data_IF_530328052819
#
_entry.id   IF_530328052819
#
_cell.length_a   1.000
_cell.length_b   1.000
_cell.length_c   1.000
_cell.angle_alpha   90.00
_cell.angle_beta   90.00
_cell.angle_gamma   90.00
#
_symmetry.space_group_name_H-M   'P 1'
#
loop_
_entity.id
_entity.type
_entity.pdbx_description
1 polymer ?
#
# COMPACT_ATOMS: atom_id res chain seq x y z
N UNK A 1 -3.07 27.83 21.48
CA UNK A 1 -2.39 26.92 20.68
C UNK A 1 -3.00 25.93 21.68
N UNK A 2 -3.86 24.80 21.60
CA UNK A 2 -4.70 23.99 22.36
C UNK A 2 -4.20 22.57 21.90
N UNK A 3 -3.18 22.33 22.62
CA UNK A 3 -2.39 20.38 22.19
C UNK A 3 -3.05 19.56 23.14
N UNK A 4 -4.43 19.29 22.21
CA UNK A 4 -5.28 18.27 22.54
C UNK A 4 -4.46 16.98 22.81
N UNK A 5 -3.70 16.23 23.68
CA UNK A 5 -3.62 15.02 23.59
C UNK A 5 -4.16 14.01 23.83
N UNK A 6 -4.41 13.46 22.27
CA UNK A 6 -5.12 12.80 22.18
C UNK A 6 -4.58 10.72 23.37
N UNK A 7 -6.04 10.29 23.58
CA UNK A 7 -5.74 8.88 24.09
C UNK A 7 -5.35 7.64 23.27
N UNK A 8 -3.78 7.32 23.54
CA UNK A 8 -3.63 6.26 23.19
C UNK A 8 -4.75 5.06 23.28
N UNK A 9 -5.08 4.34 22.16
CA UNK A 9 -5.79 3.27 22.64
C UNK A 9 -4.88 1.73 23.57
N UNK A 10 -6.14 1.28 24.70
CA UNK A 10 -5.01 0.64 25.34
C UNK A 10 -4.17 -0.66 24.57
N UNK A 11 -3.09 -0.75 24.89
CA UNK A 11 -2.24 -1.72 24.52
C UNK A 11 -3.28 -3.28 24.54
N UNK A 12 -3.49 -3.90 23.16
CA UNK A 12 -4.41 -5.01 23.71
C UNK A 12 -3.29 -6.01 24.30
N UNK A 13 -4.42 -5.35 25.68
CA UNK A 13 -3.79 -6.24 26.94
C UNK A 13 -2.41 -7.09 26.62
N UNK A 14 -1.13 -6.76 27.40
CA UNK A 14 -0.08 -7.28 27.98
C UNK A 14 0.12 -8.82 27.57
N UNK A 15 1.44 -8.52 26.77
CA UNK A 15 1.91 -10.14 26.38
C UNK A 15 1.12 -10.51 25.34
N UNK A 16 1.01 -10.24 24.36
CA UNK A 16 0.61 -10.75 23.51
C UNK A 16 1.81 -10.13 22.53
N UNK A 17 2.87 -11.48 21.55
CA UNK A 17 3.59 -11.42 20.90
C UNK A 17 3.04 -11.12 19.38
N UNK A 18 3.06 -9.87 19.12
CA UNK A 18 2.68 -9.81 17.37
C UNK A 18 3.74 -10.00 16.53
N UNK A 19 3.36 -10.66 15.51
CA UNK A 19 4.22 -10.85 14.06
C UNK A 19 3.82 -9.64 12.98
N UNK A 20 5.36 -8.76 12.95
CA UNK A 20 5.31 -8.17 12.13
C UNK A 20 5.09 -7.62 10.40
N UNK A 21 4.61 -7.98 9.68
CA UNK A 21 4.98 -8.02 8.24
C UNK A 21 5.12 -6.83 7.07
N UNK A 22 5.91 -6.39 6.70
CA UNK A 22 5.97 -5.21 5.70
C UNK A 22 6.81 -5.87 4.65
N UNK A 23 5.89 -5.52 3.49
CA UNK A 23 6.81 -6.10 1.95
C UNK A 23 5.95 -5.12 0.80
N UNK A 24 6.62 -5.26 -0.01
CA UNK A 24 6.32 -4.77 -1.49
C UNK A 24 4.62 -5.33 -1.95
N UNK A 25 3.96 -4.86 -2.52
CA UNK A 25 2.77 -5.21 -2.79
C UNK A 25 2.39 -4.52 -4.29
N UNK A 26 2.00 -5.36 -5.32
CA UNK A 26 1.90 -4.15 -6.68
C UNK A 26 0.37 -3.50 -6.32
N UNK A 27 -0.18 -2.31 -6.94
CA UNK A 27 -1.56 -1.87 -7.35
C UNK A 27 -2.36 -2.47 -8.01
N UNK A 28 -3.51 -2.64 -7.11
CA UNK A 28 -4.66 -3.65 -8.03
C UNK A 28 -4.22 -2.92 -9.51
N UNK A 29 -4.74 -4.13 -10.62
CA UNK A 29 -5.26 -3.05 -12.02
C UNK A 29 -6.18 -2.07 -11.60
N UNK A 30 -5.71 -0.88 -12.24
CA UNK A 30 -6.72 0.71 -12.84
C UNK A 30 -6.45 1.05 -11.47
N UNK A 31 -5.58 0.98 -10.13
CA UNK A 31 -5.60 1.35 -9.19
C UNK A 31 -5.26 3.07 -9.25
N UNK A 32 -4.14 2.84 -9.51
CA UNK A 32 -3.06 4.51 -10.23
C UNK A 32 -4.08 5.06 -10.97
N UNK A 33 -4.71 4.74 -11.75
CA UNK A 33 -5.50 5.27 -12.58
C UNK A 33 -6.85 6.00 -12.45
N UNK A 34 -7.56 5.07 -11.58
CA UNK A 34 -9.25 5.48 -10.79
C UNK A 34 -8.71 6.12 -9.79
N UNK A 35 -7.81 6.37 -9.35
CA UNK A 35 -7.48 7.56 -8.69
C UNK A 35 -6.53 8.11 -8.65
N UNK A 36 -6.18 8.90 -9.65
CA UNK A 36 -5.71 9.96 -10.33
C UNK A 36 -4.15 9.94 -9.35
N UNK A 37 -3.51 9.19 -8.94
CA UNK A 37 -2.01 8.72 -8.37
C UNK A 37 -1.07 9.05 -9.33
N UNK A 38 0.04 9.85 -8.20
CA UNK A 38 1.57 10.29 -9.32
C UNK A 38 2.17 9.63 -7.95
N UNK A 39 2.77 8.27 -8.49
CA UNK A 39 3.29 7.63 -7.08
C UNK A 39 4.82 8.06 -7.49
N UNK A 40 5.90 8.36 -6.38
CA UNK A 40 6.60 8.61 -6.14
C UNK A 40 8.04 7.47 -5.84
N UNK A 41 7.95 6.85 -5.84
CA UNK A 41 8.69 5.63 -5.24
C UNK A 41 10.09 5.06 -6.74
N UNK A 42 11.08 4.42 -5.93
CA UNK A 42 11.63 4.63 -4.50
C UNK A 42 12.17 5.66 -3.97
N UNK A 43 11.92 5.61 -2.89
CA UNK A 43 12.05 6.82 -1.87
C UNK A 43 12.54 6.75 -0.53
N UNK A 44 13.55 7.78 -0.24
CA UNK A 44 14.66 7.61 0.84
C UNK A 44 13.40 8.57 1.88
N UNK A 45 12.76 7.55 2.67
CA UNK A 45 12.10 8.83 3.96
C UNK A 45 13.50 8.44 5.14
N UNK A 46 13.59 9.77 5.80
CA UNK A 46 13.92 10.07 7.18
C UNK A 46 13.31 9.43 8.25
N UNK A 47 13.83 8.39 9.05
CA UNK A 47 13.08 7.52 9.74
C UNK A 47 12.07 8.49 10.95
N UNK A 48 12.73 9.59 11.02
CA UNK A 48 11.74 10.80 12.65
C UNK A 48 10.57 11.39 11.46
N UNK A 49 10.74 11.53 10.13
CA UNK A 49 9.58 11.90 9.51
C UNK A 49 8.51 10.60 9.49
N UNK A 50 8.78 9.46 9.10
CA UNK A 50 7.96 8.87 9.38
C UNK A 50 7.07 7.87 10.57
N UNK A 51 7.93 8.38 11.78
CA UNK A 51 7.77 7.89 12.92
C UNK A 51 6.32 9.26 13.61
N UNK A 52 6.49 10.47 13.07
CA UNK A 52 5.97 11.76 13.35
C UNK A 52 4.62 11.61 12.49
N UNK A 53 4.34 11.16 11.22
CA UNK A 53 3.24 10.62 10.71
C UNK A 53 2.15 9.89 10.84
N UNK A 54 3.07 8.79 11.57
CA UNK A 54 2.31 7.46 12.11
C UNK A 54 1.77 8.36 13.52
N UNK A 55 2.14 8.74 14.02
CA UNK A 55 2.04 9.00 15.93
C UNK A 55 1.20 10.30 15.62
N UNK A 56 0.81 10.90 14.30
CA UNK A 56 -0.49 11.80 14.09
C UNK A 56 -1.93 10.73 13.87
N UNK A 57 -1.56 10.10 12.94
CA UNK A 57 -2.87 8.93 12.91
C UNK A 57 -3.90 8.69 13.45
N UNK A 58 -4.67 9.27 13.35
CA UNK A 58 -5.88 8.75 14.65
C UNK A 58 -7.31 7.85 13.74
N UNK A 59 -8.20 7.47 14.46
CA UNK A 59 -9.25 6.26 14.10
C UNK A 59 -10.33 7.10 15.47
N UNK A 60 -11.58 6.75 14.48
CA UNK A 60 -12.49 6.59 15.94
C UNK A 60 -13.37 5.09 15.21
N UNK A 61 -13.67 4.81 16.86
CA UNK A 61 -14.89 3.49 16.37
C UNK A 61 -16.65 4.18 16.64
N UNK A 62 -17.43 3.30 15.82
CA UNK A 62 -18.79 3.68 15.71
C UNK A 62 -19.61 2.79 17.02
N UNK A 63 -20.12 3.17 17.82
CA UNK A 63 -21.13 2.61 18.64
C UNK A 63 -22.23 3.04 18.61
N UNK A 64 -22.94 3.92 19.98
CA UNK A 64 -24.29 5.00 19.90
C UNK A 64 -23.94 6.22 19.24
N UNK A 65 -22.47 6.48 19.29
CA UNK A 65 -22.16 7.93 18.24
C UNK A 65 -20.40 7.40 17.96
N UNK A 66 -19.78 8.27 17.59
CA UNK A 66 -18.28 7.90 17.52
C UNK A 66 -17.43 8.66 18.65
N UNK A 67 -16.70 7.18 18.85
CA UNK A 67 -16.08 7.67 19.92
C UNK A 67 -14.98 8.74 20.34
N UNK A 68 -13.96 9.53 20.93
CA UNK A 68 -13.06 9.78 20.82
C UNK A 68 -11.69 9.49 19.70
N UNK A 69 -11.48 10.19 19.16
CA UNK A 69 -10.23 9.84 18.09
C UNK A 69 -9.11 9.07 18.98
N UNK A 70 -8.82 7.94 18.83
CA UNK A 70 -7.62 6.91 19.13
C UNK A 70 -6.32 7.14 18.34
N UNK A 71 -5.20 6.91 19.08
CA UNK A 71 -4.20 6.64 17.88
C UNK A 71 -4.29 5.35 17.08
N UNK A 72 -4.15 5.11 15.43
CA UNK A 72 -3.95 4.01 15.15
C UNK A 72 -2.80 2.93 15.22
N UNK A 73 -1.82 4.01 15.62
CA UNK A 73 -0.68 3.24 16.30
C UNK A 73 -0.23 3.60 17.55
N UNK A 74 0.06 2.76 18.53
CA UNK A 74 0.65 2.75 19.63
C UNK A 74 2.31 3.04 19.50
N UNK A 75 3.06 3.98 20.51
CA UNK A 75 4.37 4.33 20.46
C UNK A 75 5.72 2.66 20.31
N UNK A 76 5.29 1.80 20.99
CA UNK A 76 5.99 0.85 20.32
C UNK A 76 5.35 0.12 19.36
N UNK A 77 4.78 0.24 18.89
CA UNK A 77 4.63 -0.40 17.34
C UNK A 77 5.43 0.29 15.83
N UNK A 78 4.96 1.88 16.53
CA UNK A 78 5.89 2.93 15.94
C UNK A 78 7.15 2.16 15.79
N UNK A 79 7.91 2.42 16.77
CA UNK A 79 9.38 2.09 16.88
C UNK A 79 9.66 0.72 15.71
N UNK A 80 9.02 -0.23 16.21
CA UNK A 80 9.16 -1.33 15.51
C UNK A 80 8.53 -1.49 13.82
N UNK A 81 7.42 -0.62 13.63
CA UNK A 81 7.18 -0.49 11.95
C UNK A 81 7.91 0.36 11.05
N UNK A 82 7.84 1.73 12.00
CA UNK A 82 8.32 2.48 11.08
C UNK A 82 9.82 2.20 10.21
N UNK A 83 10.86 1.25 10.55
CA UNK A 83 12.40 1.19 10.78
C UNK A 83 11.92 0.35 8.89
N UNK A 84 11.21 -0.69 9.39
CA UNK A 84 10.66 -1.51 8.11
C UNK A 84 10.27 -0.79 7.17
N UNK A 85 9.48 -0.02 7.28
CA UNK A 85 8.56 0.55 6.51
C UNK A 85 9.92 1.42 5.39
N UNK A 86 10.31 2.18 6.23
CA UNK A 86 11.12 3.05 5.52
C UNK A 86 12.79 2.24 4.86
N UNK A 87 12.97 0.88 5.23
CA UNK A 87 13.63 0.06 4.49
C UNK A 87 12.85 -0.75 2.98
N UNK A 88 11.59 -0.72 2.74
CA UNK A 88 10.31 -1.06 1.69
C UNK A 88 10.57 -0.25 0.99
N UNK A 89 10.34 1.36 1.58
CA UNK A 89 10.09 2.61 0.91
C UNK A 89 11.64 2.42 -0.33
N UNK A 90 12.47 2.41 0.21
CA UNK A 90 13.42 2.26 -0.94
C UNK A 90 13.95 1.59 -1.84
N UNK A 91 13.32 0.53 -1.62
CA UNK A 91 13.54 -0.61 -2.62
C UNK A 91 12.12 -0.53 -3.53
N UNK A 92 10.99 -0.29 -2.90
CA UNK A 92 9.51 -0.86 -4.12
C UNK A 92 9.25 0.71 -5.27
N UNK A 93 9.28 0.03 -5.96
CA UNK A 93 9.25 0.85 -7.33
C UNK A 93 7.66 1.87 -7.76
N UNK A 94 7.52 2.32 -8.55
CA UNK A 94 6.52 3.39 -8.91
C UNK A 94 4.94 2.28 -9.53
N UNK A 95 4.97 1.46 -9.05
CA UNK A 95 3.76 0.41 -9.89
C UNK A 95 3.18 -0.43 -8.01
N UNK A 96 4.41 -0.68 -7.19
CA UNK A 96 3.97 -1.02 -5.97
C UNK A 96 3.63 0.03 -4.90
N UNK A 97 3.55 -0.52 -3.77
CA UNK A 97 2.88 -0.16 -2.82
C UNK A 97 3.69 -0.82 -1.52
N UNK A 98 3.96 -0.12 -0.15
CA UNK A 98 4.57 -0.65 0.84
C UNK A 98 3.19 -1.33 1.77
N UNK A 99 3.27 -2.48 1.95
CA UNK A 99 1.56 -2.84 2.39
C UNK A 99 2.43 -3.36 3.55
N UNK A 100 1.51 -3.22 5.04
CA UNK A 100 1.83 -3.68 6.62
C UNK A 100 0.76 -4.57 7.14
N UNK A 101 1.11 -5.42 7.89
CA UNK A 101 0.09 -6.08 8.28
C UNK A 101 0.94 -6.50 10.01
N UNK A 102 0.06 -6.47 11.00
CA UNK A 102 0.54 -6.92 12.40
C UNK A 102 -0.64 -8.14 12.76
N UNK A 103 0.13 -8.81 12.72
CA UNK A 103 -0.76 -10.40 13.45
C UNK A 103 -1.21 -10.58 14.68
N UNK A 104 -2.17 -11.41 15.25
CA UNK A 104 -1.29 -11.54 16.63
C UNK A 104 -0.81 -13.19 16.23
N UNK A 105 -0.37 -13.63 17.80
CA UNK A 105 -0.08 -15.13 18.25
C UNK A 105 -0.68 -16.10 17.20
N UNK A 106 -2.03 -15.66 16.70
CA UNK A 106 -3.18 -16.60 16.34
C UNK A 106 -3.16 -16.32 14.45
N UNK A 107 -2.15 -16.00 13.92
CA UNK A 107 -1.96 -15.16 12.90
C UNK A 107 -3.58 -14.62 12.11
N UNK A 108 -3.81 -13.84 13.06
CA UNK A 108 -5.12 -13.01 12.73
C UNK A 108 -4.73 -11.36 12.36
N UNK A 109 -4.84 -11.18 11.56
CA UNK A 109 -4.37 -9.49 10.98
C UNK A 109 -5.16 -8.38 11.59
N UNK A 110 -4.27 -7.98 13.25
CA UNK A 110 -4.60 -7.13 14.37
C UNK A 110 -5.44 -5.62 13.42
N UNK A 111 -4.14 -4.97 12.56
CA UNK A 111 -3.79 -4.01 12.06
C UNK A 111 -3.32 -4.15 11.01
N UNK A 112 -3.96 -3.82 9.68
CA UNK A 112 -3.00 -3.85 8.26
C UNK A 112 -3.40 -2.70 7.34
N UNK A 113 -2.57 -2.32 5.95
CA UNK A 113 -2.98 -1.57 5.04
C UNK A 113 -1.51 -1.12 4.50
N UNK A 114 -1.51 0.05 3.57
CA UNK A 114 -0.66 0.15 3.05
C UNK A 114 -0.49 1.84 3.10
N UNK A 115 0.85 1.80 2.32
CA UNK A 115 1.53 3.54 2.69
C UNK A 115 2.39 3.59 1.19
N UNK A 116 2.30 4.90 0.56
CA UNK A 116 2.69 4.99 -0.62
C UNK A 116 2.94 6.59 -0.65
N UNK A 117 3.98 7.14 -1.73
CA UNK A 117 4.14 8.62 -1.78
C UNK A 117 3.81 8.85 -3.26
N UNK A 118 2.83 9.89 -3.33
CA UNK A 118 2.40 10.00 -4.52
C UNK A 118 2.80 12.12 -4.54
N UNK A 119 2.75 12.54 -5.06
CA UNK A 119 3.06 13.93 -5.77
C UNK A 119 1.84 14.84 -4.65
N UNK A 120 1.08 14.50 -4.51
CA UNK A 120 0.34 15.05 -3.35
C UNK A 120 0.78 15.05 -2.15
N UNK A 121 1.56 13.97 -1.26
CA UNK A 121 1.62 13.75 -0.21
C UNK A 121 1.63 12.31 0.06
N UNK A 122 2.28 11.50 1.40
CA UNK A 122 1.94 10.70 1.92
C UNK A 122 1.17 9.64 2.31
N UNK A 123 0.40 8.79 1.32
CA UNK A 123 -1.13 8.07 1.42
C UNK A 123 -0.67 7.15 2.45
N UNK A 124 -1.78 6.60 3.32
CA UNK A 124 -2.09 6.14 4.66
C UNK A 124 -3.32 5.36 3.84
N UNK A 125 -3.19 4.33 3.72
CA UNK A 125 -4.75 3.35 3.58
C UNK A 125 -4.92 2.20 4.49
N UNK A 126 -6.04 2.19 5.71
CA UNK A 126 -6.02 1.12 6.74
C UNK A 126 -7.20 0.22 5.87
N UNK A 127 -6.86 -0.89 5.81
CA UNK A 127 -7.61 -1.93 5.62
C UNK A 127 -7.80 -3.04 6.22
N UNK A 128 -7.49 -3.35 7.46
CA UNK A 128 -8.08 -4.13 8.85
C UNK A 128 -7.65 -3.33 9.90
N UNK A 129 -8.58 -3.14 10.68
CA UNK A 129 -8.90 -2.35 12.08
C UNK A 129 -9.06 -3.31 13.37
N UNK A 130 -8.57 -3.61 14.05
CA UNK A 130 -8.74 -4.54 15.38
C UNK A 130 -9.84 -5.87 14.79
N UNK A 131 -9.47 -6.71 14.03
CA UNK A 131 -10.12 -7.97 12.89
C UNK A 131 -10.90 -7.43 11.96
N UNK A 132 -11.36 -6.09 12.40
CA UNK A 132 -12.26 -5.61 10.77
C UNK A 132 -11.74 -4.96 9.83
N UNK A 133 -11.85 -6.09 8.87
CA UNK A 133 -11.35 -5.59 7.11
C UNK A 133 -12.41 -4.37 6.54
N UNK A 134 -11.70 -3.63 5.90
CA UNK A 134 -12.30 -2.75 5.02
C UNK A 134 -11.63 -2.34 3.94
N UNK A 135 -12.11 -3.07 2.69
CA UNK A 135 -11.35 -2.97 1.31
C UNK A 135 -11.46 -1.21 1.15
N UNK A 136 -10.60 -0.77 -0.43
CA UNK A 136 -10.56 0.86 -0.36
C UNK A 136 -11.66 0.61 -1.41
N UNK A 137 -12.33 1.63 -0.75
CA UNK A 137 -13.48 1.88 -2.25
C UNK A 137 -15.11 0.63 -1.27
N UNK A 138 -14.86 0.46 -0.33
CA UNK A 138 -16.34 0.10 0.74
C UNK A 138 -16.95 1.49 1.16
N UNK A 139 -17.81 1.55 0.35
CA UNK A 139 -18.41 3.39 0.73
C UNK A 139 -19.65 3.54 1.52
N UNK A 140 -19.90 2.31 2.30
CA UNK A 140 -21.15 1.73 2.95
C UNK A 140 -20.84 2.70 4.25
N UNK A 141 -22.07 3.84 3.97
CA UNK A 141 -21.86 4.83 5.12
C UNK A 141 -22.58 4.22 6.27
N UNK A 142 -23.96 3.11 6.40
CA UNK A 142 -24.46 2.39 7.24
C UNK A 142 -23.66 1.62 7.79
N UNK A 143 -22.69 0.97 7.41
CA UNK A 143 -21.76 -0.37 8.20
C UNK A 143 -21.07 0.39 8.52
N UNK A 144 -20.11 1.28 8.42
CA UNK A 144 -18.39 1.39 9.12
C UNK A 144 -18.72 1.76 10.49
N UNK A 145 -17.96 0.66 11.05
CA UNK A 145 -17.39 0.22 12.58
C UNK A 145 -15.83 1.13 12.92
N UNK A 146 -15.66 1.80 12.13
CA UNK A 146 -14.18 3.04 12.01
C UNK A 146 -14.13 3.38 10.88
N UNK A 147 -13.89 4.55 11.09
CA UNK A 147 -12.62 5.24 10.42
C UNK A 147 -11.60 6.27 10.75
N UNK A 148 -10.80 6.50 10.16
CA UNK A 148 -9.79 7.86 9.90
C UNK A 148 -9.86 8.44 10.90
N UNK A 149 -9.25 9.37 11.06
CA UNK A 149 -9.95 11.11 11.55
C UNK A 149 -8.48 12.10 11.11
N UNK A 150 -8.29 13.08 9.93
CA UNK A 150 -7.67 13.71 9.34
C UNK A 150 -7.00 14.38 10.33
N UNK A 151 -6.07 14.92 10.80
CA UNK A 151 -5.55 15.89 11.12
C UNK A 151 -4.18 16.53 10.86
N UNK A 152 -3.71 17.73 11.27
CA UNK A 152 -2.65 18.15 11.26
C UNK A 152 -2.38 18.15 9.58
N UNK A 153 -2.81 19.18 8.56
CA UNK A 153 -2.16 18.82 7.50
C UNK A 153 -2.90 17.87 6.29
N UNK A 154 -3.40 16.67 7.28
CA UNK A 154 -4.19 15.52 6.58
C UNK A 154 -5.30 15.93 6.25
N UNK A 155 -5.71 15.54 4.85
CA UNK A 155 -6.97 15.00 4.37
C UNK A 155 -7.27 13.61 4.27
N UNK A 156 -8.77 13.87 4.32
CA UNK A 156 -9.63 12.18 3.41
C UNK A 156 -8.95 12.32 1.69
N UNK A 157 -8.56 11.24 1.13
CA UNK A 157 -8.67 10.68 -0.49
C UNK A 157 -10.14 11.04 -0.65
N UNK A 158 -10.32 12.04 -1.59
CA UNK A 158 -11.62 12.16 -2.03
C UNK A 158 -11.97 11.85 -3.94
N UNK A 159 -12.71 10.90 -4.05
CA UNK A 159 -12.96 10.58 -5.49
C UNK A 159 -13.88 11.82 -5.96
N UNK A 160 -14.51 12.18 -7.08
CA UNK A 160 -15.88 12.35 -8.07
C UNK A 160 -16.21 11.17 -8.10
N UNK A 161 -17.84 11.34 -7.98
CA UNK A 161 -18.80 9.72 -8.82
C UNK A 161 -19.57 10.70 -9.94
N UNK A 162 -20.22 11.95 -9.84
CA UNK A 162 -21.63 11.62 -10.52
C UNK A 162 -21.45 13.15 -10.10
N UNK A 163 -21.76 14.55 -10.96
CA UNK A 163 -22.40 15.78 -11.25
C UNK A 163 -21.91 16.58 -9.96
N UNK A 164 -20.05 16.73 -9.80
CA UNK A 164 -20.26 17.48 -8.35
C UNK A 164 -20.57 16.59 -7.17
N UNK A 165 -20.82 15.40 -7.29
CA UNK A 165 -20.24 14.84 -5.86
C UNK A 165 -19.17 14.20 -5.54
N UNK A 166 -18.45 14.78 -4.21
CA UNK A 166 -17.49 14.56 -3.97
C UNK A 166 -17.40 13.96 -2.41
N UNK A 167 -16.87 12.59 -3.01
CA UNK A 167 -17.30 11.63 -2.00
C UNK A 167 -15.70 10.78 -1.09
N UNK A 168 -15.65 11.14 0.19
CA UNK A 168 -14.64 11.44 0.80
C UNK A 168 -14.52 9.64 1.13
N UNK A 169 -13.13 9.14 1.19
CA UNK A 169 -12.56 7.64 1.63
C UNK A 169 -12.05 7.15 2.83
N UNK A 170 -13.17 7.18 4.06
CA UNK A 170 -12.68 7.41 5.54
C UNK A 170 -12.05 6.36 5.81
N UNK A 171 -11.29 5.48 5.55
CA UNK A 171 -9.82 4.70 5.62
C UNK A 171 -8.61 5.00 4.54
N UNK A 172 -9.13 6.19 4.04
CA UNK A 172 -7.63 6.93 3.10
C UNK A 172 -7.53 7.96 3.68
N UNK A 173 -6.26 8.52 4.61
CA UNK A 173 -5.56 9.79 4.53
C UNK A 173 -4.56 10.11 3.93
N UNK A 174 -4.58 11.27 3.17
CA UNK A 174 -3.21 12.41 2.83
C UNK A 174 -2.82 13.08 3.56
N UNK A 175 -1.13 12.94 3.83
CA UNK A 175 -0.79 13.79 4.22
C UNK A 175 -0.04 14.89 3.58
N UNK A 176 -0.11 16.13 3.09
CA UNK A 176 0.31 16.85 2.11
C UNK A 176 1.32 17.48 2.55
N UNK A 177 1.41 17.29 4.01
CA UNK A 177 2.91 18.06 4.81
C UNK A 177 4.13 17.46 4.41
N UNK A 178 3.99 16.20 3.85
CA UNK A 178 5.09 15.28 3.49
C UNK A 178 5.02 15.14 2.04
N UNK A 179 5.76 16.39 1.70
CA UNK A 179 6.12 16.26 0.33
C UNK A 179 7.24 15.30 -0.17
N UNK A 180 7.03 15.12 -1.82
CA UNK A 180 8.13 14.68 -2.65
C UNK A 180 9.04 15.70 -2.65
N UNK A 181 10.88 15.52 -1.63
CA UNK A 181 11.75 15.98 -2.41
C UNK A 181 12.69 14.87 -3.27
N UNK A 182 13.15 16.12 -4.27
CA UNK A 182 13.69 15.83 -5.75
C UNK A 182 15.32 14.67 -5.03
N UNK A 183 16.27 15.08 -3.98
CA UNK A 183 16.88 14.69 -4.15
C UNK A 183 17.24 13.60 -2.94
N UNK A 184 15.53 13.23 -2.62
CA UNK A 184 14.99 12.17 -1.77
C UNK A 184 14.59 10.78 -2.96
N UNK A 185 14.38 10.51 -4.14
CA UNK A 185 13.98 10.20 -5.03
C UNK A 185 14.98 9.27 -5.29
N UNK A 186 15.28 8.14 -5.16
CA UNK A 186 15.93 7.15 -5.45
C UNK A 186 15.84 6.54 -6.73
N UNK A 187 17.20 6.80 -7.42
CA UNK A 187 16.39 5.61 -8.99
C UNK A 187 15.78 4.21 -8.58
N UNK A 188 15.01 4.38 -9.55
CA UNK A 188 13.94 3.31 -9.66
C UNK A 188 15.55 1.61 -9.92
N UNK A 189 15.20 0.72 -8.59
CA UNK A 189 15.95 0.25 -8.76
C UNK A 189 15.92 -0.83 -10.05
N UNK A 190 15.94 -0.15 -11.44
CA UNK A 190 15.91 -1.63 -12.79
C UNK A 190 16.77 -2.31 -11.91
N UNK A 191 15.60 -3.38 -11.59
CA UNK A 191 16.42 -4.90 -11.44
C UNK A 191 17.78 -4.55 -12.63
N UNK A 192 18.83 -4.80 -12.11
CA UNK A 192 19.68 -4.99 -13.06
C UNK A 192 18.75 -5.97 -14.10
N UNK A 193 19.16 -5.43 -15.33
CA UNK A 193 19.26 -6.19 -16.77
C UNK A 193 20.40 -6.86 -16.32
N UNK A 194 20.32 -8.62 -15.47
CA UNK A 194 21.63 -9.42 -15.23
C UNK A 194 22.54 -9.11 -16.95
N UNK A 195 23.36 -8.44 -17.15
CA UNK A 195 24.10 -8.27 -18.48
C UNK A 195 24.02 -9.32 -18.59
N UNK A 196 23.06 -9.73 -20.05
CA UNK A 196 22.98 -11.21 -20.76
C UNK A 196 24.09 -11.18 -20.96
N UNK A 197 25.31 -12.32 -20.63
CA UNK A 197 26.13 -12.73 -21.06
C UNK A 197 26.58 -12.49 -22.46
N UNK A 198 27.59 -11.87 -22.62
CA UNK A 198 27.62 -11.63 -23.89
C UNK A 198 27.43 -12.72 -25.31
N UNK A 199 25.99 -12.77 -25.70
CA UNK A 199 26.09 -14.07 -26.07
C UNK A 199 26.45 -14.28 -27.26
N UNK A 200 28.03 -14.47 -27.39
CA UNK A 200 28.80 -15.20 -28.60
C UNK A 200 27.92 -16.37 -28.94
N UNK A 201 26.95 -16.01 -30.72
CA UNK A 201 25.91 -17.20 -31.01
C UNK A 201 25.34 -18.30 -30.25
N UNK A 202 24.07 -18.35 -30.04
CA UNK A 202 23.11 -19.04 -29.78
C UNK A 202 21.76 -18.64 -30.22
N UNK A 203 21.18 -19.84 -30.66
CA UNK A 203 20.20 -19.63 -30.97
C UNK A 203 19.00 -18.91 -30.52
N UNK A 204 17.54 -18.59 -31.09
CA UNK A 204 16.54 -18.05 -30.58
C UNK A 204 15.92 -19.46 -30.82
N UNK A 205 15.14 -19.57 -28.84
CA UNK A 205 14.20 -20.72 -28.61
C UNK A 205 13.39 -20.93 -29.63
N UNK A 206 13.10 -21.99 -29.33
CA UNK A 206 12.10 -22.55 -30.85
C UNK A 206 10.59 -22.17 -30.33
N UNK A 207 9.84 -21.69 -31.26
CA UNK A 207 8.34 -21.91 -30.95
C UNK A 207 7.78 -22.64 -30.04
N UNK A 208 8.20 -24.10 -30.27
CA UNK A 208 7.66 -25.01 -29.06
C UNK A 208 7.72 -24.61 -27.72
N UNK A 209 9.17 -24.07 -27.45
CA UNK A 209 10.09 -23.79 -26.10
C UNK A 209 9.22 -22.44 -25.81
N UNK A 210 8.87 -21.56 -26.61
CA UNK A 210 7.82 -20.51 -26.46
C UNK A 210 6.79 -20.23 -26.06
N UNK A 211 5.95 -21.85 -26.48
CA UNK A 211 4.69 -22.32 -26.23
C UNK A 211 4.48 -22.75 -25.21
N UNK A 212 5.54 -23.72 -24.47
CA UNK A 212 5.59 -24.69 -23.51
C UNK A 212 5.46 -23.47 -21.96
N UNK A 213 6.50 -22.04 -22.43
CA UNK A 213 6.70 -21.34 -21.31
C UNK A 213 5.34 -20.89 -21.30
N UNK A 214 4.42 -20.09 -22.19
CA UNK A 214 3.48 -19.56 -21.77
C UNK A 214 2.16 -20.37 -21.09
N UNK A 215 2.46 -21.61 -21.81
CA UNK A 215 1.27 -22.65 -21.09
C UNK A 215 1.65 -22.78 -19.16
N UNK A 216 2.76 -22.84 -18.66
CA UNK A 216 3.46 -22.98 -17.58
C UNK A 216 3.00 -21.42 -16.70
N UNK A 217 3.40 -20.38 -17.41
CA UNK A 217 2.61 -18.55 -16.68
C UNK A 217 1.42 -19.02 -16.83
N UNK A 218 0.31 -19.68 -17.68
CA UNK A 218 -1.01 -19.74 -17.62
C UNK A 218 -2.08 -20.63 -16.19
N UNK A 219 -0.64 -21.88 -16.23
CA UNK A 219 -1.06 -23.01 -15.20
C UNK A 219 -0.77 -22.15 -13.49
N UNK A 220 0.45 -21.20 -13.64
CA UNK A 220 0.58 -20.72 -12.45
C UNK A 220 -0.24 -19.48 -12.24
N UNK A 221 -1.44 -19.59 -12.94
CA UNK A 221 -2.42 -18.49 -12.83
C UNK A 221 -1.86 -16.85 -12.79
N UNK A 222 -0.15 -16.77 -13.44
CA UNK A 222 0.62 -15.41 -13.69
C UNK A 222 0.03 -14.65 -14.91
N UNK A 223 -0.98 -15.26 -16.23
CA UNK A 223 -1.18 -14.54 -17.20
C UNK A 223 -2.71 -15.16 -17.07
N UNK A 224 -3.86 -13.86 -17.57
CA UNK A 224 -5.03 -14.48 -17.80
C UNK A 224 -5.62 -15.60 -19.14
N UNK A 225 -6.52 -16.09 -19.21
CA UNK A 225 -7.02 -16.96 -20.34
C UNK A 225 -7.14 -15.73 -21.38
N UNK A 226 -7.09 -14.78 -21.74
CA UNK A 226 -7.09 -13.51 -22.44
C UNK A 226 -5.96 -12.79 -22.84
N UNK A 227 -4.97 -13.21 -22.18
CA UNK A 227 -3.25 -12.93 -22.34
C UNK A 227 -2.07 -13.88 -22.71
N UNK A 228 -3.22 -15.30 -22.61
CA UNK A 228 -2.61 -16.47 -22.94
C UNK A 228 -2.87 -16.78 -24.32
N UNK A 229 -4.17 -16.27 -25.04
CA UNK A 229 -4.49 -16.52 -25.97
C UNK A 229 -3.87 -15.63 -27.14
N UNK A 230 -4.06 -14.01 -26.30
CA UNK A 230 -3.25 -13.11 -27.45
C UNK A 230 -1.95 -13.36 -27.78
N UNK A 231 -1.19 -14.08 -26.55
CA UNK A 231 0.39 -14.02 -26.55
C UNK A 231 0.36 -15.22 -27.51
N UNK A 232 -0.59 -16.12 -27.35
CA UNK A 232 -0.72 -17.66 -28.37
C UNK A 232 -0.62 -17.58 -29.84
N UNK A 233 -1.63 -16.37 -29.89
CA UNK A 233 -1.54 -16.14 -31.59
C UNK A 233 -0.53 -15.86 -32.19
N UNK A 234 0.35 -14.82 -30.77
CA UNK A 234 1.50 -13.65 -31.91
C UNK A 234 2.72 -14.78 -32.05
N UNK A 235 2.91 -15.37 -30.91
CA UNK A 235 4.05 -16.62 -31.24
C UNK A 235 3.94 -17.41 -32.62
N UNK A 236 2.32 -17.87 -32.72
CA UNK A 236 1.54 -18.87 -33.97
C UNK A 236 1.80 -17.96 -35.00
N UNK A 237 1.92 -16.53 -35.08
CA UNK A 237 2.14 -15.63 -36.03
C UNK A 237 3.07 -15.39 -37.05
N UNK A 238 4.52 -16.22 -35.85
CA UNK A 238 5.89 -16.12 -36.37
C UNK A 238 6.79 -17.41 -36.84
N UNK A 239 5.30 -18.03 -37.43
CA UNK A 239 5.40 -19.75 -37.81
C UNK A 239 5.29 -18.80 -39.55
#
# INVERSE_FOLDING_TARGET
>A
MDGKVWASPPAPSEEKSYQIRVQASPFKQDEIRKYGLRIIQPYSFDLQTLQGNMDQLAYQTKGFGWSDPKKVFHPKLVTQLAPRIVEEFRRVNNVNKVEFAVLTSTGKTYLGGDVFLAQDGLHWRILSMKYTPRPVGDFSISGETWRLVPHGGQQYKSIERFKNLVQEITNWVVDGQVRPERNRVLPAHTVPETPLPATEGGQRPSIKERLKQLEELKSDGLISESEYEKKRQEILSEL
#
